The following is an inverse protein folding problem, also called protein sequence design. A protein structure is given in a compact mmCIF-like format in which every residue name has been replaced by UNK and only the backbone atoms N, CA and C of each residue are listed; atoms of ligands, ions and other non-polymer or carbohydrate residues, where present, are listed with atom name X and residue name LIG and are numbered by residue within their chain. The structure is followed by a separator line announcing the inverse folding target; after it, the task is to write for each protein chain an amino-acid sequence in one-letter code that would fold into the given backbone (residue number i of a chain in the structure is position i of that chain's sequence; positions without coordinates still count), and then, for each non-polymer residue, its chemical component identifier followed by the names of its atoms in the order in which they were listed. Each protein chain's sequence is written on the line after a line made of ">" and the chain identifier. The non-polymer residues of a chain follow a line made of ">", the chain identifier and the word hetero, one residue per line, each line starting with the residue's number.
data_IF_749933158518
#
_entry.id   IF_749933158518
#
_cell.length_a   1.000
_cell.length_b   1.000
_cell.length_c   1.000
_cell.angle_alpha   90.00
_cell.angle_beta   90.00
_cell.angle_gamma   90.00
#
_symmetry.space_group_name_H-M   'P 1'
#
loop_
_entity.id
_entity.type
_entity.pdbx_description
1 polymer ?
#
# COMPACT_ATOMS: atom_id res chain seq x y z
N UNK A 1 -4.68 17.03 2.94
CA UNK A 1 -5.68 18.03 2.98
C UNK A 1 -7.09 18.35 4.05
N UNK A 2 -6.87 19.26 4.91
CA UNK A 2 -8.69 18.92 5.86
C UNK A 2 -9.33 19.99 5.50
N UNK A 3 -10.98 19.24 5.76
CA UNK A 3 -11.76 20.16 5.68
C UNK A 3 -12.69 20.11 6.80
N UNK A 4 -12.86 21.33 7.30
CA UNK A 4 -13.57 21.39 8.65
C UNK A 4 -14.80 22.03 8.33
N UNK A 5 -15.79 22.05 8.77
CA UNK A 5 -17.31 23.16 9.07
C UNK A 5 -18.13 22.07 9.82
N UNK A 6 -19.22 23.39 10.51
CA UNK A 6 -20.09 22.95 11.54
C UNK A 6 -20.99 22.19 10.74
N UNK A 7 -21.57 22.39 9.28
CA UNK A 7 -22.02 21.57 8.52
C UNK A 7 -21.65 21.04 8.02
N UNK A 8 -22.18 19.60 7.70
CA UNK A 8 -21.05 18.11 6.67
C UNK A 8 -22.41 18.72 5.94
N UNK A 9 -23.53 19.10 5.67
CA UNK A 9 -24.02 19.05 4.46
C UNK A 9 -23.65 20.56 3.48
N UNK A 10 -23.02 21.57 3.70
CA UNK A 10 -22.76 22.24 3.08
C UNK A 10 -21.20 22.66 2.73
N UNK A 11 -20.98 22.39 3.96
CA UNK A 11 -19.23 22.15 3.67
C UNK A 11 -18.79 20.83 2.80
N UNK A 12 -18.56 21.15 1.61
CA UNK A 12 -17.68 19.53 0.79
C UNK A 12 -16.87 20.58 -0.13
N UNK A 13 -15.92 19.54 -0.48
CA UNK A 13 -14.74 19.30 -2.29
C UNK A 13 -15.86 18.33 -2.92
N UNK A 14 -16.17 19.07 -4.08
CA UNK A 14 -16.56 18.12 -5.50
C UNK A 14 -15.48 17.91 -6.55
N UNK A 15 -15.35 16.94 -7.23
CA UNK A 15 -14.67 16.90 -8.61
C UNK A 15 -15.90 16.48 -9.42
N UNK A 16 -15.90 16.30 -11.10
CA UNK A 16 -15.34 17.69 -11.36
C UNK A 16 -15.82 19.46 -11.14
N UNK A 17 -15.01 20.28 -11.30
CA UNK A 17 -15.72 21.33 -11.00
C UNK A 17 -16.95 21.94 -11.55
N UNK A 18 -16.92 21.45 -12.93
CA UNK A 18 -18.80 21.85 -13.73
C UNK A 18 -19.53 20.46 -12.98
N UNK A 19 -20.44 20.90 -12.83
CA UNK A 19 -21.63 19.97 -13.38
C UNK A 19 -22.26 18.98 -14.05
N UNK A 20 -21.46 19.73 -15.20
CA UNK A 20 -21.93 19.03 -16.82
C UNK A 20 -20.78 17.71 -16.95
N UNK A 21 -19.55 18.09 -16.19
CA UNK A 21 -18.61 17.24 -16.74
C UNK A 21 -18.46 16.21 -15.65
N UNK A 22 -17.94 14.75 -16.73
CA UNK A 22 -17.56 13.74 -15.67
C UNK A 22 -16.43 13.22 -15.51
N UNK A 23 -15.65 12.29 -14.57
CA UNK A 23 -13.94 12.25 -14.36
C UNK A 23 -14.16 11.15 -15.53
N UNK A 24 -15.11 10.42 -16.19
CA UNK A 24 -14.79 9.51 -16.93
C UNK A 24 -14.42 8.01 -16.26
N UNK A 25 -13.98 7.99 -14.97
CA UNK A 25 -12.95 6.83 -14.62
C UNK A 25 -13.79 5.12 -13.88
N UNK A 26 -13.12 4.60 -15.31
CA UNK A 26 -13.88 2.85 -15.26
C UNK A 26 -13.22 1.94 -14.20
N UNK A 27 -12.21 2.30 -13.43
CA UNK A 27 -11.32 1.69 -11.84
C UNK A 27 -12.79 1.70 -11.13
N UNK A 28 -12.98 0.17 -11.16
CA UNK A 28 -14.35 -0.34 -10.24
C UNK A 28 -14.00 0.14 -8.64
N UNK A 29 -12.57 0.00 -8.01
CA UNK A 29 -12.09 0.52 -6.57
C UNK A 29 -12.20 1.68 -6.12
N UNK A 30 -11.71 2.37 -5.45
CA UNK A 30 -12.12 3.95 -5.00
C UNK A 30 -11.29 3.69 -3.18
N UNK A 31 -10.54 3.93 -3.72
CA UNK A 31 -9.60 3.99 -2.54
C UNK A 31 -9.58 5.54 -1.97
N UNK A 32 -10.10 5.33 -0.32
CA UNK A 32 -9.70 6.97 0.38
C UNK A 32 -8.56 6.61 1.98
N UNK A 33 -8.18 7.81 1.97
CA UNK A 33 -6.62 7.47 2.78
C UNK A 33 -7.38 8.81 3.37
N UNK A 34 -8.14 8.19 4.94
CA UNK A 34 -8.48 9.49 5.62
C UNK A 34 -8.61 9.57 7.05
N UNK A 35 -8.06 10.27 7.97
CA UNK A 35 -8.19 10.98 9.10
C UNK A 35 -9.27 10.75 9.76
N UNK A 36 -10.09 10.00 10.89
CA UNK A 36 -11.44 10.67 11.55
C UNK A 36 -10.90 11.19 12.39
N UNK A 37 -11.93 12.58 12.45
CA UNK A 37 -11.69 13.65 13.48
C UNK A 37 -12.62 13.59 14.67
N UNK A 38 -13.51 12.38 15.14
CA UNK A 38 -14.22 11.93 15.80
C UNK A 38 -15.91 13.05 15.32
N UNK A 39 -15.78 13.21 14.13
CA UNK A 39 -16.60 13.78 14.06
C UNK A 39 -18.11 13.49 12.88
N UNK A 40 -19.41 13.97 12.49
CA UNK A 40 -20.16 13.67 12.02
C UNK A 40 -19.47 13.62 10.33
N UNK A 41 -18.90 12.74 9.40
CA UNK A 41 -18.30 12.88 8.03
C UNK A 41 -19.24 11.70 6.68
N UNK A 42 -19.44 12.43 5.15
CA UNK A 42 -19.99 11.90 4.81
C UNK A 42 -19.03 12.04 3.72
N UNK A 43 -19.06 10.74 2.27
CA UNK A 43 -18.90 10.77 1.34
C UNK A 43 -19.94 10.45 0.11
N UNK A 44 -20.24 11.31 -0.85
CA UNK A 44 -21.08 10.63 -2.19
C UNK A 44 -19.94 10.38 -3.70
N UNK A 45 -20.67 9.23 -4.04
CA UNK A 45 -20.05 9.13 -5.55
C UNK A 45 -21.35 8.99 -6.21
N UNK A 46 -21.48 9.43 -7.45
CA UNK A 46 -22.15 9.35 -8.75
C UNK A 46 -21.08 8.59 -9.71
N UNK A 47 -21.99 7.08 -9.61
CA UNK A 47 -21.74 6.53 -10.93
C UNK A 47 -22.15 6.25 -12.00
N UNK A 48 -22.11 6.30 -13.56
CA UNK A 48 -23.01 5.82 -14.51
C UNK A 48 -23.11 4.08 -14.40
N UNK A 49 -24.41 3.51 -14.38
CA UNK A 49 -24.37 2.01 -15.33
C UNK A 49 -24.32 1.71 -16.65
N UNK A 50 -24.81 0.66 -16.86
CA UNK A 50 -24.87 -0.04 -18.50
C UNK A 50 -25.87 0.38 -18.52
N UNK A 51 -27.23 0.77 -17.91
CA UNK A 51 -28.05 1.17 -18.63
C UNK A 51 -28.60 2.59 -18.67
N UNK A 52 -27.16 3.66 -18.48
CA UNK A 52 -27.30 4.81 -18.44
C UNK A 52 -27.91 5.52 -17.19
N UNK A 53 -27.78 4.97 -16.37
CA UNK A 53 -28.81 5.75 -15.47
C UNK A 53 -27.38 6.20 -14.33
N UNK A 54 -27.87 7.40 -14.06
CA UNK A 54 -26.82 7.87 -12.76
C UNK A 54 -27.28 7.71 -11.58
N UNK A 55 -26.65 6.65 -10.57
CA UNK A 55 -26.54 6.57 -9.15
C UNK A 55 -25.49 6.83 -8.18
N UNK A 56 -26.42 7.83 -7.11
CA UNK A 56 -25.20 8.35 -5.91
C UNK A 56 -25.34 7.26 -4.98
N UNK A 57 -24.23 6.47 -4.31
CA UNK A 57 -23.88 6.45 -3.37
C UNK A 57 -23.66 7.30 -2.77
N UNK A 58 -24.42 7.52 -1.61
CA UNK A 58 -23.60 8.04 -0.21
C UNK A 58 -23.53 7.27 1.20
N UNK A 59 -22.00 8.07 1.28
CA UNK A 59 -21.50 7.00 2.73
C UNK A 59 -21.43 7.43 3.67
N UNK A 60 -21.95 7.38 5.28
CA UNK A 60 -21.85 8.14 6.17
C UNK A 60 -21.60 7.60 7.32
N UNK A 61 -21.14 8.70 8.54
CA UNK A 61 -20.70 7.61 9.72
C UNK A 61 -21.73 7.28 10.73
N UNK A 62 -22.71 8.95 10.99
CA UNK A 62 -24.07 8.62 11.35
C UNK A 62 -25.21 7.60 11.15
N UNK A 63 -25.28 7.30 9.92
CA UNK A 63 -26.22 6.15 9.22
C UNK A 63 -25.92 4.36 9.90
N UNK A 64 -27.13 4.38 10.05
CA UNK A 64 -27.31 2.94 10.90
C UNK A 64 -27.27 1.68 10.07
N UNK A 65 -28.24 2.05 9.17
CA UNK A 65 -28.85 1.36 8.19
C UNK A 65 -28.47 1.30 6.83
N UNK A 66 -28.61 0.64 6.37
CA UNK A 66 -28.58 0.36 4.45
C UNK A 66 -29.66 0.66 4.02
N UNK A 67 -30.22 1.90 3.24
CA UNK A 67 -31.17 2.40 2.35
C UNK A 67 -31.09 2.64 0.86
N UNK A 68 -31.55 1.77 0.09
CA UNK A 68 -31.48 1.63 -1.22
C UNK A 68 -32.49 2.27 -2.00
N UNK A 69 -32.60 3.49 -2.64
CA UNK A 69 -33.30 3.88 -3.17
C UNK A 69 -33.07 4.06 -4.97
N UNK A 70 -33.88 4.34 -5.59
CA UNK A 70 -32.92 3.75 -7.03
C UNK A 70 -31.91 4.63 -8.08
N UNK A 71 -32.16 6.41 -7.14
CA UNK A 71 -30.96 7.25 -7.73
C UNK A 71 -30.16 7.22 -6.27
N UNK A 72 -30.31 6.96 -5.39
CA UNK A 72 -29.22 6.92 -4.14
C UNK A 72 -29.56 5.77 -3.39
N UNK A 73 -28.20 6.03 -3.26
CA UNK A 73 -28.29 4.37 -2.07
C UNK A 73 -27.60 4.86 -0.54
N UNK A 74 -28.04 5.00 0.43
CA UNK A 74 -27.71 5.73 1.76
C UNK A 74 -26.65 3.95 2.30
N UNK A 75 -25.58 4.29 2.95
CA UNK A 75 -24.65 3.32 3.38
C UNK A 75 -23.84 3.58 4.48
N UNK A 76 -24.23 2.75 5.81
CA UNK A 76 -23.31 3.41 7.02
C UNK A 76 -22.17 2.81 6.58
N UNK A 77 -20.91 3.32 7.41
CA UNK A 77 -19.67 3.08 7.75
C UNK A 77 -19.11 3.31 8.61
N UNK A 78 -18.09 2.18 9.25
CA UNK A 78 -17.54 2.23 10.84
C UNK A 78 -16.60 3.26 10.44
N UNK A 79 -16.16 3.97 11.44
CA UNK A 79 -14.89 4.48 11.24
C UNK A 79 -14.06 4.49 12.73
N UNK A 80 -12.39 4.17 12.31
CA UNK A 80 -11.61 3.88 14.16
C UNK A 80 -11.17 5.02 14.29
N UNK A 81 -10.51 5.40 15.22
CA UNK A 81 -9.55 6.60 15.99
C UNK A 81 -8.83 6.58 15.05
N UNK A 82 -8.35 7.31 14.31
CA UNK A 82 -7.04 8.01 13.74
C UNK A 82 -7.05 7.67 12.10
N UNK A 83 -6.05 7.11 11.37
CA UNK A 83 -6.36 7.19 10.35
C UNK A 83 -6.69 5.57 9.95
N UNK A 84 -7.92 5.85 8.59
CA UNK A 84 -8.35 4.97 8.17
C UNK A 84 -8.30 4.36 6.73
N UNK A 85 -7.94 3.75 6.13
CA UNK A 85 -8.09 3.08 4.39
C UNK A 85 -9.54 2.46 4.08
N UNK A 86 -10.02 3.24 3.48
CA UNK A 86 -11.43 2.86 2.85
C UNK A 86 -11.25 2.36 1.26
N UNK A 87 -11.69 1.11 1.31
CA UNK A 87 -11.94 0.83 0.05
C UNK A 87 -13.26 0.60 -0.09
N UNK A 88 -13.42 1.43 -1.69
CA UNK A 88 -15.07 1.17 -1.67
C UNK A 88 -15.26 0.55 -3.30
N UNK A 89 -15.76 -0.64 -3.39
CA UNK A 89 -16.14 -1.35 -4.69
C UNK A 89 -17.03 -0.98 -4.89
N UNK A 90 -17.19 -0.50 -6.28
CA UNK A 90 -18.05 0.36 -6.73
C UNK A 90 -19.07 -0.70 -7.79
N UNK A 91 -18.29 -1.50 -8.68
CA UNK A 91 -18.76 -2.40 -9.41
C UNK A 91 -19.65 -3.37 -8.55
N UNK A 92 -18.80 -4.14 -7.62
CA UNK A 92 -19.94 -4.80 -6.44
C UNK A 92 -20.98 -4.22 -5.99
N UNK A 93 -20.82 -3.10 -5.24
CA UNK A 93 -22.30 -2.63 -4.34
C UNK A 93 -23.45 -2.33 -5.87
N UNK A 94 -22.71 -1.49 -7.05
CA UNK A 94 -24.05 -1.32 -8.44
C UNK A 94 -24.78 -2.63 -8.34
N UNK A 95 -23.80 -3.86 -8.52
CA UNK A 95 -24.46 -5.44 -8.73
C UNK A 95 -25.34 -5.69 -7.86
N UNK A 96 -24.71 -5.48 -6.27
CA UNK A 96 -25.31 -5.77 -5.18
C UNK A 96 -26.66 -4.58 -5.26
N UNK A 97 -26.54 -3.10 -5.53
CA UNK A 97 -28.05 -2.37 -4.92
C UNK A 97 -29.34 -2.66 -6.42
N UNK A 98 -28.70 -2.69 -7.31
CA UNK A 98 -29.16 -2.23 -8.23
C UNK A 98 -29.54 -3.30 -9.68
N UNK A 99 -28.78 -4.68 -9.27
CA UNK A 99 -28.32 -5.77 -10.43
C UNK A 99 -27.87 -5.38 -11.79
N UNK A 100 -27.19 -3.78 -11.95
CA UNK A 100 -26.55 -3.89 -13.24
C UNK A 100 -25.14 -3.58 -12.89
N UNK A 101 -24.36 -2.92 -14.18
CA UNK A 101 -22.95 -3.50 -14.14
C UNK A 101 -22.46 -2.21 -14.12
N UNK A 102 -21.49 -2.09 -13.29
CA UNK A 102 -20.50 -0.86 -13.29
C UNK A 102 -19.80 -0.22 -14.46
N UNK A 103 -19.99 1.39 -14.92
CA UNK A 103 -19.53 1.36 -15.95
C UNK A 103 -18.12 2.54 -15.58
N UNK A 104 -18.80 3.73 -15.56
CA UNK A 104 -17.84 4.89 -14.62
C UNK A 104 -18.39 5.43 -13.44
N UNK A 105 -17.47 6.25 -12.98
CA UNK A 105 -17.76 6.99 -11.94
C UNK A 105 -17.60 8.08 -12.11
N UNK A 106 -18.81 9.54 -11.99
CA UNK A 106 -19.08 10.38 -12.82
C UNK A 106 -18.55 11.36 -12.19
N UNK A 107 -18.65 11.93 -10.51
CA UNK A 107 -18.12 12.69 -9.90
C UNK A 107 -18.14 12.11 -8.05
N UNK A 108 -17.20 12.67 -7.84
CA UNK A 108 -16.97 12.45 -5.96
C UNK A 108 -17.34 13.94 -5.50
N UNK A 109 -17.66 13.60 -4.29
CA UNK A 109 -17.88 14.89 -3.09
C UNK A 109 -17.98 14.02 -2.00
N UNK A 110 -17.12 14.89 -1.52
CA UNK A 110 -16.29 14.61 0.12
C UNK A 110 -17.18 16.13 0.85
N UNK A 111 -17.64 15.64 2.45
CA UNK A 111 -18.04 16.38 3.10
C UNK A 111 -16.45 16.55 4.08
N UNK A 112 -17.30 17.45 5.22
CA UNK A 112 -16.09 18.67 5.67
C UNK A 112 -15.95 17.30 7.03
N UNK A 113 -15.19 17.50 8.46
CA UNK A 113 -15.10 16.64 9.26
C UNK A 113 -13.64 15.64 9.41
N UNK A 114 -12.92 15.89 7.90
CA UNK A 114 -12.07 14.73 7.52
C UNK A 114 -10.86 15.41 7.15
N UNK A 115 -9.79 14.82 7.46
CA UNK A 115 -8.43 14.99 7.24
C UNK A 115 -8.10 14.15 6.15
N UNK A 116 -8.21 14.39 4.66
CA UNK A 116 -7.40 13.27 3.45
C UNK A 116 -5.84 13.57 3.34
N UNK A 117 -5.48 12.55 3.10
CA UNK A 117 -4.17 12.14 2.91
C UNK A 117 -4.21 11.94 1.15
N UNK A 118 -4.92 10.72 0.34
CA UNK A 118 -5.15 10.67 -0.62
C UNK A 118 -6.36 10.06 -1.10
N UNK A 119 -7.18 10.18 -2.30
CA UNK A 119 -7.87 9.67 -2.81
C UNK A 119 -7.36 8.83 -3.88
N UNK A 120 -7.74 7.83 -4.84
CA UNK A 120 -7.15 6.81 -6.15
C UNK A 120 -8.06 5.82 -6.28
N UNK A 121 -8.54 5.50 -7.16
CA UNK A 121 -8.91 4.58 -7.96
C UNK A 121 -8.07 3.72 -8.29
N UNK A 122 -7.99 2.20 -8.64
CA UNK A 122 -7.32 0.72 -8.55
C UNK A 122 -8.51 0.02 -9.47
N UNK A 123 -8.03 -0.56 -9.91
CA UNK A 123 -8.75 -1.70 -10.64
C UNK A 123 -8.55 -3.02 -10.03
N UNK A 124 -8.02 -3.25 -8.74
CA UNK A 124 -7.63 -4.50 -7.97
C UNK A 124 -7.61 -3.58 -6.74
N UNK A 125 -8.06 -4.65 -6.05
CA UNK A 125 -7.69 -4.42 -4.02
C UNK A 125 -5.89 -4.36 -3.96
N UNK A 126 -5.02 -3.61 -3.50
CA UNK A 126 -3.87 -3.94 -3.56
C UNK A 126 -3.63 -4.00 -1.99
N UNK A 127 -3.15 -5.33 -1.49
CA UNK A 127 -2.50 -4.90 0.04
C UNK A 127 -1.05 -3.75 0.27
N UNK A 128 -1.22 -3.64 1.41
CA UNK A 128 -0.08 -2.28 1.70
C UNK A 128 1.00 -2.50 1.42
N UNK A 129 1.70 -4.12 0.89
CA UNK A 129 2.53 -4.29 0.05
C UNK A 129 3.00 -4.45 -0.87
N UNK A 130 2.68 -4.65 -1.60
CA UNK A 130 2.63 -4.18 -2.84
C UNK A 130 2.41 -2.29 -3.59
N UNK A 131 1.56 -1.76 -2.66
CA UNK A 131 1.94 -0.14 -3.23
C UNK A 131 3.35 0.59 -2.90
N UNK A 132 3.81 1.56 -4.02
CA UNK A 132 4.65 2.26 -3.44
C UNK A 132 4.81 2.72 -2.12
N UNK A 133 5.48 3.27 -1.76
CA UNK A 133 5.55 3.55 -0.16
C UNK A 133 4.79 5.17 0.05
N UNK A 134 4.45 6.04 -1.02
CA UNK A 134 3.99 6.70 -1.38
C UNK A 134 2.38 6.77 -1.18
N UNK A 135 1.53 5.55 -1.37
CA UNK A 135 0.07 5.06 -0.90
C UNK A 135 -0.04 4.67 0.26
N UNK A 136 1.19 3.99 0.94
CA UNK A 136 0.93 3.42 2.00
C UNK A 136 0.37 4.18 2.83
N UNK A 137 -0.14 3.21 4.31
CA UNK A 137 -0.92 4.39 5.68
C UNK A 137 0.46 5.11 6.31
N UNK A 138 1.37 4.06 6.81
CA UNK A 138 2.37 4.06 7.38
C UNK A 138 3.50 4.14 5.99
N UNK A 139 4.25 5.53 6.35
CA UNK A 139 5.40 5.48 5.27
C UNK A 139 6.34 4.51 6.27
N UNK A 140 7.19 4.17 5.26
CA UNK A 140 8.48 3.58 5.93
C UNK A 140 9.34 4.45 6.22
N UNK A 141 9.89 4.67 7.11
CA UNK A 141 11.08 5.63 7.12
C UNK A 141 12.22 5.31 5.59
N UNK A 142 12.41 6.39 4.80
CA UNK A 142 13.14 5.84 3.71
C UNK A 142 14.41 5.26 3.85
N UNK A 143 15.23 4.21 4.24
CA UNK A 143 16.14 3.90 3.90
C UNK A 143 17.15 4.57 3.67
N UNK A 144 18.14 5.63 3.71
CA UNK A 144 19.17 6.15 3.07
C UNK A 144 19.77 5.26 2.53
N UNK A 145 19.88 4.64 0.93
CA UNK A 145 20.25 4.14 0.59
C UNK A 145 21.98 4.45 1.01
N UNK A 146 22.50 4.43 1.80
CA UNK A 146 24.07 4.53 2.14
C UNK A 146 24.81 4.01 0.48
N UNK A 147 25.20 4.98 0.26
CA UNK A 147 26.76 4.92 -1.23
C UNK A 147 27.61 4.15 -0.30
N UNK A 148 27.28 2.76 -0.77
CA UNK A 148 28.72 2.08 -0.22
C UNK A 148 29.54 2.28 -1.46
N UNK A 149 30.34 3.20 -1.06
CA UNK A 149 31.55 3.69 -1.92
C UNK A 149 32.55 2.38 -1.56
N UNK A 150 32.74 1.65 -2.80
CA UNK A 150 33.83 0.47 -3.03
C UNK A 150 35.07 1.30 -3.11
N UNK A 151 35.70 1.11 -2.37
CA UNK A 151 37.21 1.34 -2.45
C UNK A 151 37.83 0.24 -2.48
N UNK A 152 38.21 0.09 -3.92
CA UNK A 152 38.97 -1.24 -4.02
C UNK A 152 40.01 -1.25 -2.69
N UNK A 153 40.49 -2.35 -2.20
CA UNK A 153 41.61 -2.59 -1.76
C UNK A 153 42.62 -2.77 -2.49
N UNK A 154 43.52 -1.82 -2.55
CA UNK A 154 45.18 -2.44 -3.01
C UNK A 154 45.76 -3.18 -3.50
N UNK A 155 45.59 -3.49 -4.41
CA UNK A 155 46.25 -4.75 -5.19
C UNK A 155 47.67 -5.48 -4.64
N UNK A 156 47.77 -6.49 -3.70
CA UNK A 156 48.74 -6.96 -3.72
C UNK A 156 49.80 -6.55 -3.82
N UNK A 157 51.49 -5.77 -3.81
CA UNK A 157 52.46 -5.74 -4.52
C UNK A 157 52.87 -7.43 -4.89
N UNK A 158 53.45 -6.92 -6.34
CA UNK A 158 53.75 -8.70 -7.13
C UNK A 158 55.25 -8.67 -6.05
N UNK A 159 55.78 -10.22 -6.19
CA UNK A 159 56.87 -10.62 -5.26
C UNK A 159 57.70 -10.56 -6.54
N UNK A 160 59.02 -10.32 -5.85
CA UNK A 160 60.19 -9.77 -7.16
C UNK A 160 60.91 -11.16 -7.51
N UNK A 161 61.07 -11.48 -8.53
CA UNK A 161 61.30 -12.79 -9.68
C UNK A 161 63.34 -12.94 -9.17
N UNK A 162 63.68 -13.62 -8.66
CA UNK A 162 65.27 -14.14 -9.01
C UNK A 162 66.23 -13.87 -9.22
N UNK A 163 67.23 -13.84 -8.42
CA UNK A 163 68.60 -14.68 -9.41
C UNK A 163 69.50 -15.06 -7.76
N UNK A 164 70.77 -15.85 -7.56
CA UNK A 164 71.46 -17.12 -8.23
C UNK A 164 72.36 -17.70 -7.56
N UNK A 165 72.05 -18.80 -7.48
CA UNK A 165 73.54 -19.81 -6.95
C UNK A 165 73.74 -19.85 -5.10
N UNK A 166 74.12 -21.46 -4.66
CA UNK A 166 74.49 -22.28 -5.27
C UNK A 166 75.25 -22.91 -3.85
N UNK A 167 74.62 -24.83 -4.29
CA UNK A 167 75.50 -25.87 -3.69
C UNK A 167 74.67 -26.76 -2.49
N UNK A 168 74.26 -28.22 -2.90
CA UNK A 168 73.98 -29.35 -2.02
C UNK A 168 73.77 -28.82 -0.55
N UNK A 169 72.81 -29.89 0.25
CA UNK A 169 72.84 -31.47 0.06
C UNK A 169 72.09 -32.19 0.36
N UNK A 170 71.50 -33.32 -0.38
CA UNK A 170 70.24 -34.41 -0.21
C UNK A 170 69.57 -34.97 1.32
N UNK A 171 68.65 -35.11 1.25
CA UNK A 171 68.03 -36.08 2.22
C UNK A 171 66.67 -36.16 2.47
N UNK A 172 65.99 -37.21 1.91
CA UNK A 172 64.56 -37.48 2.15
C UNK A 172 64.61 -39.21 2.58
N UNK A 173 63.53 -39.78 2.94
CA UNK A 173 61.74 -39.39 3.30
C UNK A 173 61.51 -39.70 4.23
N UNK A 174 60.01 -39.52 4.22
CA UNK A 174 58.60 -40.62 5.43
C UNK A 174 58.06 -40.05 6.00
N UNK A 175 56.89 -39.49 6.64
CA UNK A 175 55.74 -41.00 5.52
C UNK A 175 54.49 -39.89 5.99
N UNK A 176 53.87 -39.56 5.03
CA UNK A 176 51.91 -39.93 5.52
C UNK A 176 51.80 -41.38 6.10
N UNK A 177 50.04 -41.99 5.98
CA UNK A 177 49.41 -41.14 7.47
C UNK A 177 48.76 -41.96 8.16
N UNK A 178 47.45 -41.65 8.97
CA UNK A 178 46.51 -42.41 9.03
C UNK A 178 45.40 -41.40 10.25
N UNK A 179 43.88 -40.69 9.89
CA UNK A 179 43.17 -42.01 10.09
C UNK A 179 42.85 -42.21 11.46
N UNK A 180 41.25 -41.86 12.21
CA UNK A 180 40.34 -42.23 12.68
C UNK A 180 39.38 -41.58 13.80
N UNK A 181 37.88 -42.19 12.99
CA UNK A 181 36.80 -41.69 14.02
C UNK A 181 36.41 -42.44 15.03
N UNK A 182 36.02 -41.87 15.73
CA UNK A 182 35.16 -42.97 17.33
C UNK A 182 34.57 -41.15 17.97
N UNK A 183 33.73 -41.38 18.81
CA UNK A 183 32.24 -41.91 18.93
C UNK A 183 31.53 -41.19 20.05
N UNK A 184 29.66 -41.36 19.71
CA UNK A 184 28.93 -40.85 20.81
C UNK A 184 28.95 -39.88 22.00
N UNK A 185 27.18 -39.71 21.85
CA UNK A 185 26.55 -39.51 22.98
C UNK A 185 26.94 -37.87 23.92
N UNK A 186 25.78 -37.16 23.53
CA UNK A 186 24.91 -36.77 23.90
C UNK A 186 24.99 -36.42 25.99
N UNK A 187 24.01 -35.48 25.97
CA UNK A 187 22.81 -34.77 27.18
C UNK A 187 23.18 -33.15 27.68
N UNK A 188 21.91 -32.57 27.78
CA UNK A 188 21.46 -31.50 28.18
C UNK A 188 22.17 -30.29 28.28
N UNK A 189 21.29 -29.66 27.52
CA UNK A 189 20.36 -28.29 28.41
C UNK A 189 21.07 -27.78 29.17
N UNK A 190 21.28 -26.49 28.95
CA UNK A 190 21.26 -25.69 29.90
C UNK A 190 20.94 -23.82 29.15
N UNK A 191 20.11 -23.26 30.07
CA UNK A 191 19.49 -21.84 30.00
C UNK A 191 18.37 -21.08 28.62
#
# INVERSE_FOLDING_TARGET
>A
MEIMGSNVSTTYITGPRDPKMSFGIKLPFLVLLIKNLHKYFTFEVKILDDQRFMRRFRVSNFQSKTSVKPFCTAMPMGMSPGWNQIHFNLADFTRRAYGTNYMETVRLQIHANVRIRRIYFTDRLYAEEDLPNEFRLVSKPAERKKHRDYTVPAARPPSPAKSAATTERTISPGGEPSEAATDAADTEKYY
#
